data_IF_053050080595
#
_entry.id   IF_053050080595
#
_cell.length_a   1.000
_cell.length_b   1.000
_cell.length_c   1.000
_cell.angle_alpha   90.00
_cell.angle_beta   90.00
_cell.angle_gamma   90.00
#
_symmetry.space_group_name_H-M   'P 1'
#
loop_
_entity.id
_entity.type
_entity.pdbx_description
1 polymer ?
#
# COMPACT_ATOMS: atom_id res chain seq x y z
N UNK A 1 -4.08 12.83 34.86
CA UNK A 1 -4.33 11.26 33.97
C UNK A 1 -3.30 10.69 33.92
N UNK A 2 -3.09 9.53 33.96
CA UNK A 2 -1.72 9.13 34.16
C UNK A 2 -1.99 8.06 32.53
N UNK A 3 -0.75 8.25 32.19
CA UNK A 3 -0.56 7.79 30.45
C UNK A 3 -0.16 6.68 30.79
N UNK A 4 -1.13 5.58 29.90
CA UNK A 4 -0.98 3.47 30.29
C UNK A 4 0.62 3.27 29.73
N UNK A 5 0.77 2.54 30.16
CA UNK A 5 1.88 1.55 29.62
C UNK A 5 2.01 1.31 28.57
N UNK A 6 3.03 1.56 27.25
CA UNK A 6 3.49 1.00 25.91
C UNK A 6 3.22 -0.43 26.12
N UNK A 7 2.06 -0.80 25.43
CA UNK A 7 2.16 -2.16 24.99
C UNK A 7 2.86 -2.42 23.65
N UNK A 8 3.41 -4.19 23.56
CA UNK A 8 3.89 -4.67 22.74
C UNK A 8 3.07 -4.48 21.03
N UNK A 9 2.89 -3.92 20.47
CA UNK A 9 2.28 -4.07 19.28
C UNK A 9 2.16 -5.61 18.60
N UNK A 10 3.09 -6.13 18.32
CA UNK A 10 2.53 -7.41 17.51
C UNK A 10 1.83 -8.32 18.24
N UNK A 11 2.39 -8.61 19.99
CA UNK A 11 1.85 -9.10 20.60
C UNK A 11 -0.20 -8.97 20.84
N UNK A 12 -0.39 -7.17 21.04
CA UNK A 12 -1.62 -6.58 21.35
C UNK A 12 -2.61 -7.19 19.96
N UNK A 13 -1.91 -7.23 18.62
CA UNK A 13 -2.63 -7.68 17.12
C UNK A 13 -2.62 -9.26 17.01
N UNK A 14 -1.90 -9.81 17.77
CA UNK A 14 -2.04 -11.41 18.12
C UNK A 14 -2.93 -11.82 18.92
N UNK A 15 -3.25 -11.08 19.77
CA UNK A 15 -4.52 -11.45 20.91
C UNK A 15 -5.70 -10.78 20.86
N UNK A 16 -5.70 -9.75 19.63
CA UNK A 16 -6.95 -9.29 19.30
C UNK A 16 -7.78 -10.10 18.09
N UNK A 17 -6.59 -10.32 17.27
CA UNK A 17 -6.99 -10.65 15.61
C UNK A 17 -6.67 -11.84 15.33
N UNK A 18 -5.68 -12.78 15.78
CA UNK A 18 -5.55 -13.58 15.70
C UNK A 18 -4.80 -14.46 14.49
N UNK A 19 -5.42 -15.11 13.76
CA UNK A 19 -5.32 -15.84 12.29
C UNK A 19 -5.31 -14.41 11.06
N UNK A 20 -6.11 -13.70 11.30
CA UNK A 20 -5.88 -12.54 10.82
C UNK A 20 -4.49 -11.81 10.40
N UNK A 21 -3.42 -11.83 11.36
CA UNK A 21 -2.11 -11.46 11.47
C UNK A 21 -1.16 -12.71 10.56
N UNK A 22 -0.65 -12.64 10.01
CA UNK A 22 -0.77 -13.11 8.62
C UNK A 22 0.89 -13.48 8.74
N UNK A 23 1.67 -12.89 8.92
CA UNK A 23 3.07 -12.69 8.81
C UNK A 23 4.10 -11.49 9.88
N UNK A 24 4.86 -11.42 10.47
CA UNK A 24 5.49 -10.50 11.47
C UNK A 24 6.97 -10.10 10.62
N UNK A 25 7.43 -9.39 10.24
CA UNK A 25 8.89 -8.93 9.85
C UNK A 25 9.49 -7.58 11.03
N UNK A 26 10.28 -8.32 11.27
CA UNK A 26 11.33 -7.30 12.29
C UNK A 26 12.15 -7.48 11.69
N UNK A 27 12.92 -5.67 11.42
CA UNK A 27 14.09 -5.23 10.48
C UNK A 27 14.32 -4.05 10.16
N UNK A 28 15.84 -3.49 11.18
CA UNK A 28 16.58 -2.62 11.63
C UNK A 28 15.84 -2.21 12.71
N UNK A 29 14.84 -2.76 13.33
CA UNK A 29 14.18 -2.11 14.38
C UNK A 29 13.03 -1.46 13.93
N UNK A 30 12.60 -1.46 12.76
CA UNK A 30 11.09 -1.40 12.35
C UNK A 30 10.44 -3.11 12.28
N UNK A 31 9.34 -2.91 12.80
CA UNK A 31 7.97 -3.51 12.72
C UNK A 31 6.87 -3.74 11.60
N UNK A 32 6.77 -4.74 10.65
CA UNK A 32 5.77 -5.08 9.63
C UNK A 32 5.12 -6.12 10.17
N UNK A 33 3.79 -5.40 10.20
CA UNK A 33 2.65 -6.68 10.33
C UNK A 33 1.61 -6.79 8.65
N UNK A 34 1.76 -8.38 8.62
CA UNK A 34 1.18 -8.70 7.36
C UNK A 34 -0.02 -8.77 7.34
N UNK A 35 -1.03 -8.67 7.03
CA UNK A 35 -2.75 -8.31 7.32
C UNK A 35 -3.57 -9.17 6.59
N UNK A 36 -4.43 -9.80 7.07
CA UNK A 36 -5.56 -10.34 6.31
C UNK A 36 -6.59 -9.32 5.58
N UNK A 37 -6.64 -8.89 4.59
CA UNK A 37 -6.98 -7.33 3.67
C UNK A 37 -7.97 -7.17 4.06
N UNK A 38 -9.23 -7.71 4.44
CA UNK A 38 -10.76 -7.70 4.81
C UNK A 38 -10.59 -7.53 6.68
N UNK A 39 -9.66 -7.13 6.98
CA UNK A 39 -9.53 -7.13 8.49
C UNK A 39 -8.72 -5.73 8.33
N UNK A 40 -8.22 -4.85 7.36
CA UNK A 40 -7.38 -3.76 6.99
C UNK A 40 -7.82 -2.51 8.06
N UNK A 41 -9.22 -1.85 8.11
CA UNK A 41 -9.98 -0.91 9.18
C UNK A 41 -9.52 -1.41 10.19
N UNK A 42 -10.21 -2.36 10.55
CA UNK A 42 -10.65 -2.71 12.10
C UNK A 42 -9.38 -2.91 12.52
N UNK A 43 -8.04 -3.30 12.03
CA UNK A 43 -6.45 -3.52 12.39
C UNK A 43 -6.23 -1.62 12.71
N UNK A 44 -6.41 -0.88 11.87
CA UNK A 44 -5.96 0.23 11.73
C UNK A 44 -6.52 1.38 13.15
N UNK A 45 -8.65 0.94 12.68
CA UNK A 45 -9.00 1.38 14.14
C UNK A 45 -8.26 1.01 15.81
N UNK A 46 -7.84 -0.41 16.02
CA UNK A 46 -7.54 -0.86 17.04
C UNK A 46 -6.29 -0.20 17.41
N UNK A 47 -5.18 0.05 16.66
CA UNK A 47 -3.79 0.37 16.46
C UNK A 47 -4.45 2.11 17.51
N UNK A 48 -5.00 2.76 16.32
CA UNK A 48 -5.79 4.03 16.59
C UNK A 48 -5.93 4.54 18.18
N UNK A 49 -6.94 3.50 18.82
CA UNK A 49 -7.42 3.77 19.85
C UNK A 49 -7.04 3.24 20.40
N UNK A 50 -6.61 1.91 20.67
CA UNK A 50 -5.92 0.85 21.79
C UNK A 50 -5.37 1.75 22.76
N UNK A 51 -5.59 1.32 24.26
CA UNK A 51 -4.91 2.07 25.48
C UNK A 51 -3.56 1.62 25.11
N UNK A 52 -2.50 2.17 25.66
CA UNK A 52 -0.76 1.30 25.29
C UNK A 52 -0.78 1.37 24.04
N UNK A 53 -1.00 1.66 23.20
CA UNK A 53 -0.75 2.08 21.36
C UNK A 53 -0.95 3.00 21.27
N UNK A 54 -1.87 3.52 20.69
CA UNK A 54 -2.16 5.14 20.41
C UNK A 54 -1.44 5.67 18.97
N UNK A 55 -1.20 4.62 17.69
CA UNK A 55 -1.09 5.08 16.63
C UNK A 55 -2.08 5.87 16.17
N UNK A 56 -1.48 7.37 16.37
CA UNK A 56 -2.84 8.68 16.27
C UNK A 56 -2.43 9.55 15.21
N UNK A 57 -1.33 8.94 14.20
CA UNK A 57 -1.23 9.84 12.64
C UNK A 57 -0.44 8.24 12.22
N UNK A 58 -1.38 9.30 10.93
CA UNK A 58 -0.76 8.33 9.35
C UNK A 58 0.57 8.90 8.96
N UNK A 59 1.55 8.11 9.03
CA UNK A 59 2.51 8.94 8.19
C UNK A 59 2.33 9.22 6.72
N UNK A 60 1.93 8.00 6.33
CA UNK A 60 2.34 7.65 4.36
C UNK A 60 1.18 6.41 4.74
N UNK A 61 1.22 6.07 3.38
CA UNK A 61 0.56 4.80 2.58
C UNK A 61 1.71 4.81 1.56
N UNK A 62 1.35 3.51 1.10
CA UNK A 62 2.79 3.25 -0.03
C UNK A 62 2.38 2.11 -1.15
N UNK A 63 2.58 1.86 -1.98
CA UNK A 63 2.80 0.64 -2.29
C UNK A 63 3.78 0.21 -3.15
N UNK A 64 3.68 -1.18 -3.80
CA UNK A 64 4.81 -2.25 -4.24
C UNK A 64 4.75 -2.61 -5.16
N UNK A 65 4.57 -2.67 -6.54
CA UNK A 65 3.72 -3.96 -7.40
C UNK A 65 5.66 -5.22 -7.52
N UNK A 66 4.79 -6.25 -7.47
CA UNK A 66 5.86 -7.68 -7.50
C UNK A 66 6.42 -8.42 -8.75
N UNK A 67 5.61 -7.63 -9.50
CA UNK A 67 5.45 -8.06 -10.91
C UNK A 67 7.23 -8.10 -11.04
N UNK A 68 7.52 -9.67 -12.58
CA UNK A 68 7.01 -10.10 -12.86
C UNK A 68 6.78 -11.73 -11.95
N UNK A 69 8.07 -11.56 -10.90
CA UNK A 69 8.14 -13.08 -10.39
C UNK A 69 8.52 -12.94 -8.73
N UNK A 70 8.22 -11.34 -8.63
CA UNK A 70 8.80 -11.42 -6.81
C UNK A 70 7.43 -11.65 -6.08
N UNK A 71 6.23 -12.61 -5.75
CA UNK A 71 5.35 -12.76 -5.52
C UNK A 71 5.11 -14.40 -5.71
N UNK A 72 3.90 -14.94 -4.38
CA UNK A 72 3.05 -15.91 -4.73
C UNK A 72 4.07 -17.17 -4.40
N UNK A 73 3.90 -18.44 -5.31
CA UNK A 73 4.73 -19.67 -5.42
C UNK A 73 5.39 -19.58 -6.29
N UNK A 74 6.14 -18.14 -6.83
CA UNK A 74 6.85 -17.89 -8.01
C UNK A 74 8.09 -17.12 -6.79
N UNK A 75 7.82 -16.82 -5.46
CA UNK A 75 9.11 -16.46 -5.02
C UNK A 75 9.81 -17.27 -3.96
N UNK A 76 11.16 -17.22 -4.56
CA UNK A 76 11.74 -18.31 -3.90
C UNK A 76 12.55 -17.79 -3.35
N UNK A 77 12.49 -16.30 -2.55
CA UNK A 77 12.94 -15.25 -1.56
C UNK A 77 13.39 -15.72 -0.33
N UNK A 78 14.23 -14.58 0.70
CA UNK A 78 14.87 -15.60 1.67
C UNK A 78 13.64 -15.38 2.80
N UNK A 79 13.26 -16.76 3.45
CA UNK A 79 12.49 -16.68 4.51
C UNK A 79 11.71 -15.43 4.93
N UNK A 80 12.34 -14.63 4.83
CA UNK A 80 11.90 -13.32 5.41
C UNK A 80 10.55 -12.34 4.80
N UNK A 81 10.57 -12.73 3.66
CA UNK A 81 9.57 -11.49 2.78
C UNK A 81 8.22 -12.26 2.27
N UNK A 82 7.55 -12.17 2.83
CA UNK A 82 6.08 -12.92 2.88
C UNK A 82 5.40 -12.02 1.56
N UNK A 83 4.79 -12.34 0.10
CA UNK A 83 4.70 -12.08 -0.60
C UNK A 83 3.46 -12.59 -1.10
N UNK A 84 2.49 -12.74 -0.76
CA UNK A 84 1.81 -13.76 -1.11
C UNK A 84 1.00 -13.43 -2.63
N UNK A 85 1.07 -12.25 -2.59
CA UNK A 85 0.48 -10.97 -3.96
C UNK A 85 1.32 -10.31 -4.84
N UNK A 86 0.80 -9.92 -5.97
CA UNK A 86 1.28 -9.16 -6.55
C UNK A 86 1.57 -7.51 -5.63
N UNK A 87 0.55 -7.00 -5.05
CA UNK A 87 0.32 -5.52 -5.00
C UNK A 87 0.51 -5.56 -3.62
N UNK A 88 1.42 -5.21 -2.70
CA UNK A 88 1.79 -4.97 -1.62
C UNK A 88 1.40 -3.02 -1.37
N UNK A 89 0.41 -3.10 0.04
CA UNK A 89 0.13 -1.48 0.36
C UNK A 89 0.35 -1.53 1.80
N UNK A 90 1.29 -0.66 1.94
CA UNK A 90 1.64 -0.37 3.39
C UNK A 90 1.39 1.25 4.03
N UNK A 91 0.51 0.93 5.11
CA UNK A 91 0.01 2.16 6.07
C UNK A 91 1.24 1.97 6.98
N UNK A 92 2.07 3.33 7.32
CA UNK A 92 3.25 3.69 8.07
C UNK A 92 2.41 4.10 9.36
N UNK A 93 2.32 3.95 10.01
CA UNK A 93 1.66 4.37 11.46
C UNK A 93 2.74 4.89 12.22
N UNK A 94 2.12 6.14 13.30
CA UNK A 94 2.78 6.52 14.38
C UNK A 94 2.49 6.93 15.21
N UNK A 95 3.07 6.26 16.32
CA UNK A 95 2.60 6.85 17.82
C UNK A 95 2.90 7.81 18.15
N UNK A 96 3.01 9.00 18.42
CA UNK A 96 3.20 10.19 19.00
C UNK A 96 3.49 9.90 20.43
N UNK A 97 2.47 9.50 21.51
CA UNK A 97 2.82 9.11 22.64
C UNK A 97 3.99 8.49 23.07
N UNK A 98 4.13 7.43 22.29
CA UNK A 98 4.99 6.81 22.82
C UNK A 98 6.51 6.79 21.65
N UNK A 99 6.24 7.54 20.91
CA UNK A 99 7.81 7.85 19.67
C UNK A 99 7.87 6.32 18.99
N UNK A 100 6.70 5.22 18.71
CA UNK A 100 6.93 4.35 18.40
C UNK A 100 6.03 4.26 17.01
N UNK A 101 6.67 3.59 15.72
CA UNK A 101 6.03 3.09 14.01
C UNK A 101 6.24 1.94 14.21
N UNK A 102 4.97 1.58 13.45
CA UNK A 102 4.62 0.93 12.60
C UNK A 102 3.94 0.50 11.49
N UNK A 103 4.57 -0.76 10.39
CA UNK A 103 3.88 -0.53 8.95
C UNK A 103 2.93 -1.93 9.22
N UNK A 104 1.78 -1.34 8.95
CA UNK A 104 0.74 -2.58 8.89
C UNK A 104 0.76 -2.59 7.12
N UNK A 105 0.90 -4.17 6.41
CA UNK A 105 0.87 -4.49 5.49
C UNK A 105 -0.57 -5.19 4.76
N UNK A 106 -0.85 -4.76 3.61
CA UNK A 106 -2.14 -5.80 2.96
C UNK A 106 -1.68 -6.08 1.22
N UNK A 107 -2.46 -7.02 1.23
CA UNK A 107 -1.59 -7.38 -0.11
C UNK A 107 -3.03 -7.44 -0.89
N UNK A 108 -3.02 -7.13 -2.18
CA UNK A 108 -4.15 -7.00 -3.10
C UNK A 108 -3.60 -7.83 -4.33
N UNK A 109 -4.88 -8.68 -5.22
CA UNK A 109 -4.38 -9.94 -6.26
C UNK A 109 -3.88 -9.12 -6.91
N UNK A 110 -3.38 -9.49 -8.37
CA UNK A 110 -3.14 -8.89 -9.80
C UNK A 110 -4.40 -8.94 -10.54
N UNK A 111 -5.50 -9.88 -10.58
CA UNK A 111 -6.59 -9.84 -11.25
C UNK A 111 -7.72 -8.47 -10.95
N UNK A 112 -7.66 -8.55 -9.82
CA UNK A 112 -8.70 -7.22 -9.42
C UNK A 112 -8.25 -6.76 -8.42
N UNK A 113 -7.24 -5.54 -8.16
CA UNK A 113 -6.24 -5.51 -6.81
C UNK A 113 -7.46 -4.34 -6.04
N UNK A 114 -8.02 -4.93 -5.27
CA UNK A 114 -8.95 -3.87 -4.12
C UNK A 114 -8.32 -4.06 -2.73
N UNK A 115 -8.90 -3.45 -2.12
CA UNK A 115 -8.73 -2.81 -0.48
C UNK A 115 -9.44 -2.25 0.14
N UNK A 116 -10.07 -2.36 1.15
CA UNK A 116 -11.05 -1.55 1.79
C UNK A 116 -9.66 0.00 2.40
N UNK A 117 -10.83 1.04 2.33
CA UNK A 117 -10.27 2.17 2.26
C UNK A 117 -9.76 2.24 3.90
N UNK A 118 -8.83 2.96 4.58
CA UNK A 118 -8.14 3.26 5.31
C UNK A 118 -8.96 5.05 6.02
N UNK A 119 -9.74 5.77 5.20
CA UNK A 119 -9.97 6.97 5.40
C UNK A 119 -11.18 7.34 6.59
N UNK A 120 -12.28 5.88 6.78
CA UNK A 120 -12.65 6.58 7.95
C UNK A 120 -11.39 6.34 9.35
N UNK A 121 -10.67 5.91 9.09
CA UNK A 121 -9.58 5.87 10.27
C UNK A 121 -8.68 6.72 10.15
N UNK A 122 -8.47 7.04 9.18
CA UNK A 122 -7.05 8.32 9.12
C UNK A 122 -7.69 9.05 7.70
N UNK A 123 -8.07 10.35 7.89
CA UNK A 123 -8.66 10.99 6.80
C UNK A 123 -7.75 11.53 6.01
N UNK A 124 -5.96 11.11 6.38
CA UNK A 124 -5.57 11.64 5.44
C UNK A 124 -4.74 10.87 4.77
N UNK A 125 -5.43 9.93 4.37
CA UNK A 125 -5.02 8.48 3.72
C UNK A 125 -5.89 8.81 2.70
N UNK A 126 -6.74 9.76 2.36
CA UNK A 126 -7.63 10.14 1.25
C UNK A 126 -6.65 10.17 0.09
N UNK A 127 -5.79 11.35 0.28
CA UNK A 127 -4.69 11.87 -0.75
C UNK A 127 -3.75 11.00 -1.27
N UNK A 128 -3.14 9.44 -0.50
CA UNK A 128 -2.45 8.65 -0.11
C UNK A 128 -3.29 7.68 -0.97
N UNK A 129 -3.73 7.39 -1.00
CA UNK A 129 -5.13 6.36 -1.31
C UNK A 129 -5.11 6.35 -2.91
N UNK A 130 -6.03 7.59 -2.85
CA UNK A 130 -5.78 7.99 -4.09
C UNK A 130 -4.65 8.20 -5.54
N UNK A 131 -3.50 8.85 -4.86
CA UNK A 131 -2.34 8.68 -5.16
C UNK A 131 -2.04 6.99 -6.13
N UNK A 132 -2.52 6.03 -4.84
CA UNK A 132 -1.90 4.58 -5.31
C UNK A 132 -3.21 4.06 -6.08
N UNK A 133 -4.29 4.28 -6.49
CA UNK A 133 -5.30 4.30 -6.82
C UNK A 133 -5.19 4.85 -8.77
N UNK A 134 -4.49 5.72 -8.61
CA UNK A 134 -4.22 6.50 -9.90
C UNK A 134 -3.26 5.87 -10.82
N UNK A 135 -1.91 5.90 -9.61
CA UNK A 135 -0.95 5.67 -10.57
C UNK A 135 -0.54 3.98 -10.49
N UNK A 136 -1.13 2.98 -9.31
CA UNK A 136 -0.82 1.72 -9.81
C UNK A 136 -2.04 0.74 -9.81
N UNK A 137 -3.32 1.54 -10.31
CA UNK A 137 -4.81 0.87 -10.12
C UNK A 137 -5.42 -0.18 -9.39
N UNK A 138 -5.24 0.44 -8.07
CA UNK A 138 -5.37 -0.14 -6.96
C UNK A 138 -6.85 0.21 -6.08
N UNK A 139 -7.90 -0.32 -6.28
CA UNK A 139 -9.28 0.27 -5.91
C UNK A 139 -9.19 0.15 -4.15
N UNK A 140 -9.60 1.58 -4.13
CA UNK A 140 -9.96 1.41 -2.42
C UNK A 140 -11.26 1.36 -1.90
N UNK A 141 -12.08 0.38 -1.16
CA UNK A 141 -13.45 -0.13 -1.60
C UNK A 141 -13.73 1.11 -0.42
N UNK A 142 -15.10 1.85 -0.54
CA UNK A 142 -15.62 2.60 0.74
C UNK A 142 -15.22 3.99 0.36
N UNK A 143 -13.49 4.61 -0.85
CA UNK A 143 -12.61 5.72 -0.69
C UNK A 143 -14.03 6.61 -0.89
N UNK A 144 -13.94 7.93 -0.19
CA UNK A 144 -15.34 9.32 -0.32
C UNK A 144 -15.22 9.69 -1.77
N UNK A 145 -13.42 9.38 -2.24
CA UNK A 145 -13.45 10.81 -3.54
C UNK A 145 -12.35 9.85 -4.44
N UNK A 146 -13.06 8.68 -5.26
CA UNK A 146 -11.97 8.11 -5.95
C UNK A 146 -11.31 8.52 -7.77
N UNK A 147 -11.66 9.53 -7.64
CA UNK A 147 -10.83 10.47 -8.78
C UNK A 147 -9.35 10.41 -8.96
N UNK A 148 -8.81 10.44 -10.00
CA UNK A 148 -7.97 10.63 -10.41
C UNK A 148 -7.15 11.50 -9.49
N UNK A 149 -5.73 12.13 -9.11
CA UNK A 149 -4.80 12.51 -8.48
C UNK A 149 -4.05 13.51 -9.52
N UNK A 150 -3.45 12.67 -9.92
CA UNK A 150 -1.80 13.05 -10.78
C UNK A 150 -2.39 12.89 -12.03
N UNK A 151 -2.91 11.86 -12.82
CA UNK A 151 -3.28 11.74 -14.20
C UNK A 151 -4.06 12.75 -14.67
N UNK A 152 -4.52 12.72 -15.89
CA UNK A 152 -5.43 13.27 -16.37
C UNK A 152 -6.51 11.86 -16.82
N UNK A 153 -7.83 12.63 -16.71
CA UNK A 153 -8.73 11.71 -16.76
C UNK A 153 -8.89 10.78 -17.71
N UNK A 154 -8.34 11.22 -18.98
CA UNK A 154 -8.21 10.64 -20.25
C UNK A 154 -6.89 9.50 -20.54
N UNK A 155 -5.63 9.84 -19.38
CA UNK A 155 -4.67 8.39 -18.97
C UNK A 155 -5.03 6.96 -19.17
N UNK A 156 -4.81 6.71 -20.25
CA UNK A 156 -4.29 4.89 -20.01
C UNK A 156 -3.96 4.37 -19.01
N UNK A 157 -3.78 3.31 -18.47
CA UNK A 157 -3.10 2.85 -17.80
C UNK A 157 -2.48 3.66 -16.32
N UNK A 158 -2.16 2.84 -15.36
CA UNK A 158 -1.21 3.18 -14.43
C UNK A 158 0.25 3.06 -14.23
N UNK A 159 1.27 4.31 -14.49
CA UNK A 159 3.06 4.38 -15.12
C UNK A 159 3.37 3.81 -13.88
N UNK A 160 2.98 3.50 -12.22
CA UNK A 160 3.67 2.92 -11.25
C UNK A 160 3.76 0.99 -11.41
N UNK A 161 3.40 0.67 -12.29
CA UNK A 161 3.16 -0.78 -12.46
C UNK A 161 4.07 -0.84 -13.10
N UNK A 162 4.91 -1.90 -12.85
CA UNK A 162 6.07 -2.18 -13.32
C UNK A 162 5.78 -2.88 -14.87
N UNK A 163 4.84 -3.03 -15.01
CA UNK A 163 4.53 -3.83 -16.77
C UNK A 163 4.02 -2.53 -17.73
N UNK A 164 3.95 -1.67 -17.06
CA UNK A 164 3.97 -0.05 -17.60
C UNK A 164 4.53 -0.02 -18.73
N UNK A 165 4.55 0.11 -20.01
CA UNK A 165 5.38 0.66 -20.85
C UNK A 165 6.03 1.58 -20.47
N UNK A 166 7.74 1.79 -20.77
CA UNK A 166 8.17 3.33 -20.92
C UNK A 166 7.48 4.42 -21.91
N UNK A 167 8.17 3.74 -22.48
CA UNK A 167 7.73 4.46 -23.95
C UNK A 167 6.43 5.39 -24.47
N UNK A 168 5.11 5.13 -23.34
CA UNK A 168 4.01 5.69 -23.48
C UNK A 168 3.84 7.15 -22.78
N UNK A 169 4.92 7.78 -23.07
CA UNK A 169 5.01 9.37 -22.85
C UNK A 169 3.76 9.99 -24.07
N UNK A 170 3.47 10.39 -23.44
CA UNK A 170 2.70 11.96 -24.31
C UNK A 170 3.42 12.63 -24.70
N UNK A 171 3.42 12.51 -26.05
CA UNK A 171 3.98 13.42 -26.77
C UNK A 171 3.52 14.94 -26.74
N UNK A 172 4.81 16.33 -26.28
CA UNK A 172 4.47 17.34 -26.02
C UNK A 172 3.61 17.93 -27.24
N UNK A 173 4.24 17.76 -28.81
CA UNK A 173 4.19 18.43 -30.18
C UNK A 173 3.72 17.38 -31.11
N UNK A 174 2.10 17.44 -31.68
CA UNK A 174 1.90 16.65 -32.61
C UNK A 174 2.34 16.45 -33.70
N UNK A 175 3.40 17.16 -34.54
CA UNK A 175 3.95 17.42 -35.71
C UNK A 175 5.04 16.32 -35.68
N UNK A 176 5.67 15.53 -34.66
CA UNK A 176 6.50 14.91 -34.89
C UNK A 176 6.36 13.11 -34.09
N UNK A 177 4.93 13.49 -33.73
CA UNK A 177 4.44 12.16 -32.69
C UNK A 177 5.03 10.68 -33.52
N UNK A 178 4.75 10.80 -35.11
CA UNK A 178 5.03 9.46 -36.23
C UNK A 178 6.68 8.93 -36.02
N UNK A 179 7.82 10.17 -35.83
CA UNK A 179 9.06 10.04 -36.19
C UNK A 179 9.51 9.65 -34.38
N UNK A 180 8.92 10.18 -33.53
CA UNK A 180 9.59 9.90 -32.24
C UNK A 180 9.30 8.34 -32.02
N UNK A 181 7.82 7.86 -32.22
CA UNK A 181 7.27 6.58 -31.88
C UNK A 181 7.78 5.42 -32.76
N UNK A 182 8.58 6.09 -34.34
CA UNK A 182 9.79 5.09 -34.82
C UNK A 182 10.75 4.88 -34.08
N UNK A 183 11.60 5.92 -33.48
CA UNK A 183 12.74 5.79 -32.95
C UNK A 183 12.35 5.18 -31.21
N UNK A 184 11.23 5.61 -30.75
CA UNK A 184 11.53 5.52 -29.16
C UNK A 184 11.38 3.58 -29.22
N UNK A 185 12.23 2.59 -28.48
CA UNK A 185 11.82 1.38 -27.94
C UNK A 185 10.77 1.39 -27.12
N UNK A 186 9.85 0.71 -27.71
CA UNK A 186 8.70 -0.02 -26.91
C UNK A 186 9.06 -1.00 -25.58
N UNK A 187 8.83 -0.89 -24.37
CA UNK A 187 8.92 -2.26 -23.71
C UNK A 187 7.95 -3.16 -24.72
N UNK A 188 8.82 -4.62 -25.03
CA UNK A 188 8.37 -5.70 -25.35
C UNK A 188 7.00 -5.83 -24.33
N UNK A 189 5.71 -6.34 -24.73
CA UNK A 189 4.79 -6.90 -23.87
C UNK A 189 5.92 -8.54 -23.14
#
# INVERSE_FOLDING_TARGET
MEIPAARDPVQAARDAFGDAILHVKQFRGETTLVVATERLPELLGFFRASPGLVYNMLSDVSAVDYYPDDYGDAYDGVQSDYRPERYGVCYHILSMLYNRRLRIKAFAAAADPRLPAGTSIFPAANWLEREIADMMGIAFEDHPDPRRLLMPEDWHGHPHRRDYPLGKETVAFSFNIEDIHAHKPFAKD
#
